data_IF_178579800765
#
_entry.id   IF_178579800765
#
_cell.length_a   1.000
_cell.length_b   1.000
_cell.length_c   1.000
_cell.angle_alpha   90.00
_cell.angle_beta   90.00
_cell.angle_gamma   90.00
#
_symmetry.space_group_name_H-M   'P 1'
#
loop_
_entity.id
_entity.type
_entity.pdbx_description
1 polymer ?
#
# COMPACT_ATOMS: atom_id res chain seq x y z
N UNK A 1 2.31 -19.88 -4.22
CA UNK A 1 1.98 -20.65 -5.39
C UNK A 1 3.95 -20.71 -5.38
N UNK A 2 4.63 -19.35 -6.01
CA UNK A 2 5.79 -19.13 -6.35
C UNK A 2 6.21 -19.63 -5.62
N UNK A 3 6.33 -19.34 -4.11
CA UNK A 3 7.22 -19.69 -2.99
C UNK A 3 7.03 -21.53 -3.00
N UNK A 4 5.83 -22.15 -3.20
CA UNK A 4 5.61 -23.31 -3.11
C UNK A 4 6.59 -23.79 -4.22
N UNK A 5 6.63 -23.53 -5.42
CA UNK A 5 7.55 -23.88 -6.21
C UNK A 5 8.86 -23.90 -5.91
N UNK A 6 9.11 -22.42 -5.52
CA UNK A 6 10.71 -22.42 -4.78
C UNK A 6 10.91 -23.54 -3.59
N UNK A 7 9.71 -24.01 -3.29
CA UNK A 7 10.56 -25.06 -1.94
C UNK A 7 10.19 -26.25 -2.57
N UNK A 8 9.80 -26.83 -3.34
CA UNK A 8 9.62 -27.39 -4.34
C UNK A 8 11.06 -27.78 -4.81
N UNK A 9 11.52 -26.90 -5.94
CA UNK A 9 12.94 -26.81 -6.66
C UNK A 9 13.59 -27.15 -5.52
N UNK A 10 13.72 -26.40 -4.28
CA UNK A 10 15.18 -26.81 -3.20
C UNK A 10 15.10 -27.62 -2.80
N UNK A 11 13.91 -28.71 -2.50
CA UNK A 11 13.87 -30.15 -2.13
C UNK A 11 14.55 -30.75 -2.79
N UNK A 12 13.88 -30.89 -4.24
CA UNK A 12 14.65 -31.44 -5.48
C UNK A 12 16.16 -31.35 -5.36
N UNK A 13 16.69 -30.16 -5.62
CA UNK A 13 18.05 -29.65 -5.23
C UNK A 13 18.94 -30.07 -4.34
N UNK A 14 18.17 -29.86 -3.12
CA UNK A 14 18.95 -30.81 -1.94
C UNK A 14 18.99 -32.17 -2.01
N UNK A 15 18.09 -32.85 -2.52
CA UNK A 15 18.14 -34.30 -2.98
C UNK A 15 19.35 -34.61 -3.74
N UNK A 16 19.11 -34.42 -5.36
CA UNK A 16 20.46 -34.21 -5.92
C UNK A 16 21.92 -33.88 -5.74
N UNK A 17 22.08 -33.00 -4.49
CA UNK A 17 23.27 -32.93 -3.96
C UNK A 17 23.75 -34.27 -3.23
N UNK A 18 22.13 -34.44 -2.29
CA UNK A 18 22.82 -36.20 -1.38
C UNK A 18 23.08 -36.93 -2.26
N UNK A 19 22.54 -36.92 -3.44
CA UNK A 19 23.31 -38.38 -4.64
C UNK A 19 24.33 -38.05 -5.54
N UNK A 20 24.74 -36.60 -5.51
CA UNK A 20 26.19 -36.33 -5.45
C UNK A 20 26.21 -36.09 -7.11
N UNK A 21 25.03 -35.80 -7.48
CA UNK A 21 24.60 -35.21 -9.04
C UNK A 21 24.85 -33.83 -9.00
N UNK A 22 24.89 -32.62 -7.96
CA UNK A 22 25.15 -31.47 -7.75
C UNK A 22 26.76 -31.40 -6.98
N UNK A 23 27.43 -30.12 -6.97
CA UNK A 23 28.44 -30.28 -5.92
C UNK A 23 27.77 -29.25 -4.45
N UNK A 24 28.48 -30.21 -3.35
CA UNK A 24 27.73 -29.27 -2.66
C UNK A 24 28.04 -28.32 -2.38
N UNK A 25 27.54 -27.10 -1.43
CA UNK A 25 27.44 -25.62 -1.01
C UNK A 25 26.56 -24.66 -2.13
N UNK A 26 25.74 -25.26 -3.28
CA UNK A 26 25.12 -24.44 -4.32
C UNK A 26 24.00 -24.07 -3.53
N UNK A 27 24.12 -22.49 -3.04
CA UNK A 27 22.74 -21.90 -2.81
C UNK A 27 22.32 -20.90 -4.60
N UNK A 28 21.60 -21.69 -4.81
CA UNK A 28 21.50 -20.91 -6.43
C UNK A 28 20.39 -19.99 -5.93
N UNK A 29 20.02 -19.02 -6.81
CA UNK A 29 18.86 -18.09 -6.31
C UNK A 29 17.71 -18.84 -7.22
N UNK A 30 16.42 -19.30 -6.33
CA UNK A 30 15.48 -19.71 -7.02
C UNK A 30 14.57 -18.94 -7.39
N UNK A 31 14.91 -18.60 -9.22
CA UNK A 31 14.01 -17.62 -9.74
C UNK A 31 12.40 -18.59 -10.42
N UNK A 32 11.32 -18.27 -10.18
CA UNK A 32 10.19 -18.81 -10.69
C UNK A 32 9.20 -17.29 -11.56
N UNK A 33 9.15 -17.17 -12.80
CA UNK A 33 8.78 -16.48 -13.19
C UNK A 33 6.90 -16.84 -13.61
N UNK A 34 6.11 -15.83 -13.99
CA UNK A 34 4.83 -16.30 -14.86
C UNK A 34 5.11 -16.30 -16.63
N UNK A 35 4.54 -17.57 -16.87
CA UNK A 35 4.82 -17.81 -18.45
C UNK A 35 4.30 -16.78 -19.16
N UNK A 36 4.15 -16.15 -20.47
CA UNK A 36 3.69 -15.14 -21.15
C UNK A 36 2.10 -16.32 -22.23
N UNK A 37 3.05 -17.20 -22.26
CA UNK A 37 1.75 -18.33 -23.33
C UNK A 37 1.39 -19.45 -22.14
N UNK A 38 0.27 -19.54 -22.21
CA UNK A 38 -0.50 -20.82 -21.22
C UNK A 38 -0.74 -22.16 -21.71
N UNK A 39 0.28 -22.10 -22.85
CA UNK A 39 0.28 -23.20 -23.51
C UNK A 39 1.69 -24.08 -22.94
N UNK A 40 2.53 -22.80 -22.21
CA UNK A 40 3.89 -23.10 -21.94
C UNK A 40 3.83 -23.32 -19.71
N UNK A 41 2.54 -23.35 -19.87
CA UNK A 41 2.07 -23.91 -18.09
C UNK A 41 1.73 -22.19 -16.87
N UNK A 42 1.80 -22.48 -15.97
CA UNK A 42 1.61 -21.13 -14.94
C UNK A 42 3.26 -20.25 -14.75
N UNK A 43 3.57 -21.28 -14.63
CA UNK A 43 5.28 -20.74 -14.08
C UNK A 43 5.98 -21.37 -14.90
N UNK A 44 7.15 -20.76 -14.63
CA UNK A 44 8.64 -21.02 -15.51
C UNK A 44 9.81 -21.19 -14.74
N UNK A 45 10.65 -21.72 -14.63
CA UNK A 45 12.09 -21.72 -13.82
C UNK A 45 12.83 -22.00 -14.82
N UNK A 46 14.33 -21.37 -14.72
CA UNK A 46 15.82 -21.50 -15.46
C UNK A 46 16.82 -21.89 -14.86
N UNK A 47 16.02 -22.66 -13.28
CA UNK A 47 17.01 -23.19 -12.40
C UNK A 47 18.03 -24.33 -12.88
N UNK A 48 17.70 -25.34 -13.79
CA UNK A 48 18.59 -26.50 -14.86
C UNK A 48 19.66 -25.80 -15.63
N UNK A 49 19.28 -24.23 -16.39
CA UNK A 49 20.25 -23.96 -17.20
C UNK A 49 21.04 -22.91 -16.45
N UNK A 50 21.00 -22.57 -14.84
CA UNK A 50 21.82 -21.94 -13.94
C UNK A 50 22.55 -23.11 -13.33
N UNK A 51 22.51 -24.13 -13.14
CA UNK A 51 23.08 -25.42 -12.57
C UNK A 51 23.54 -26.47 -13.54
N UNK A 52 23.45 -26.20 -14.35
CA UNK A 52 24.27 -27.51 -15.79
C UNK A 52 25.67 -27.26 -15.91
N UNK A 53 26.02 -26.16 -15.26
CA UNK A 53 27.39 -25.79 -15.82
C UNK A 53 28.19 -25.93 -14.16
N UNK A 54 27.97 -25.96 -12.96
CA UNK A 54 28.69 -26.44 -11.93
C UNK A 54 27.95 -28.03 -11.49
N UNK A 55 27.27 -28.62 -12.53
CA UNK A 55 26.97 -30.37 -12.75
C UNK A 55 27.36 -30.71 -13.70
N UNK A 56 28.33 -29.72 -14.39
CA UNK A 56 29.29 -30.61 -15.85
C UNK A 56 28.19 -31.44 -16.78
N UNK A 57 26.71 -30.89 -16.98
CA UNK A 57 25.28 -31.42 -17.54
C UNK A 57 25.29 -30.95 -18.56
N UNK A 58 24.67 -31.35 -19.50
CA UNK A 58 23.63 -30.55 -20.19
C UNK A 58 22.59 -30.25 -19.69
N UNK A 59 21.99 -28.84 -19.46
CA UNK A 59 20.61 -27.97 -19.02
C UNK A 59 19.55 -28.86 -18.98
N UNK A 60 19.27 -29.78 -20.49
CA UNK A 60 18.21 -30.83 -20.48
C UNK A 60 17.95 -31.50 -19.76
N UNK A 61 19.52 -32.61 -19.43
CA UNK A 61 19.71 -33.46 -18.95
C UNK A 61 19.36 -33.48 -17.61
N UNK A 62 19.57 -32.43 -16.74
CA UNK A 62 19.88 -31.78 -15.64
C UNK A 62 18.50 -31.25 -15.33
N UNK A 63 17.36 -30.93 -16.02
CA UNK A 63 15.96 -30.39 -15.92
C UNK A 63 15.16 -31.68 -15.77
N UNK A 64 15.56 -32.92 -16.44
CA UNK A 64 15.04 -34.31 -16.08
C UNK A 64 15.22 -34.97 -14.94
N UNK A 65 16.63 -34.69 -14.49
CA UNK A 65 16.68 -35.01 -13.14
C UNK A 65 16.01 -34.17 -11.86
N UNK A 66 16.14 -33.03 -12.30
CA UNK A 66 15.23 -32.16 -11.14
C UNK A 66 13.65 -32.50 -11.35
N UNK A 67 12.75 -32.56 -12.13
CA UNK A 67 11.78 -33.07 -12.52
C UNK A 67 11.26 -34.34 -11.58
N UNK A 68 12.13 -35.10 -12.05
CA UNK A 68 11.72 -36.62 -11.05
C UNK A 68 12.58 -36.80 -9.97
N UNK A 69 13.00 -35.94 -9.32
CA UNK A 69 13.40 -35.26 -7.89
C UNK A 69 12.02 -34.35 -7.36
N UNK A 70 11.53 -34.07 -8.01
CA UNK A 70 10.44 -33.08 -7.36
C UNK A 70 9.51 -34.02 -6.11
N UNK A 71 9.20 -33.19 -5.54
CA UNK A 71 8.06 -33.84 -4.32
C UNK A 71 6.66 -34.11 -5.04
N UNK A 72 6.18 -34.63 -5.00
CA UNK A 72 4.56 -34.75 -5.48
C UNK A 72 3.59 -33.70 -4.58
N UNK A 73 3.06 -33.16 -4.89
CA UNK A 73 2.19 -31.65 -4.14
C UNK A 73 1.19 -31.59 -5.11
N UNK A 74 0.19 -31.51 -4.44
CA UNK A 74 -1.27 -31.37 -4.71
C UNK A 74 -1.84 -30.00 -5.53
N UNK A 75 -1.26 -29.36 -5.97
CA UNK A 75 -0.51 -27.93 -6.20
C UNK A 75 -0.37 -28.19 -7.46
N UNK A 76 0.35 -28.44 -7.96
CA UNK A 76 1.10 -29.12 -9.19
C UNK A 76 0.56 -30.36 -10.02
N UNK A 77 -0.20 -30.02 -11.17
CA UNK A 77 -0.93 -31.11 -12.26
C UNK A 77 0.77 -31.58 -12.71
N UNK A 78 1.78 -30.79 -13.27
CA UNK A 78 2.47 -31.77 -13.89
C UNK A 78 3.75 -30.64 -14.16
N UNK A 79 4.57 -30.96 -14.43
CA UNK A 79 6.34 -30.76 -14.78
C UNK A 79 6.46 -30.72 -16.29
N UNK A 80 6.56 -29.59 -17.13
CA UNK A 80 7.24 -30.11 -18.83
C UNK A 80 8.62 -29.51 -18.90
N UNK A 81 9.29 -29.54 -19.94
CA UNK A 81 10.80 -29.52 -20.01
C UNK A 81 10.37 -28.67 -21.79
N UNK A 82 10.78 -27.21 -21.41
CA UNK A 82 10.60 -26.38 -22.86
C UNK A 82 12.11 -26.17 -22.99
N UNK A 83 12.54 -26.28 -24.08
CA UNK A 83 13.89 -25.66 -25.30
C UNK A 83 14.62 -26.32 -24.16
N UNK A 84 15.68 -25.19 -24.27
CA UNK A 84 16.94 -25.58 -23.73
C UNK A 84 16.83 -26.10 -22.39
N UNK A 85 16.34 -26.20 -21.46
CA UNK A 85 15.83 -26.69 -20.28
C UNK A 85 15.37 -25.55 -19.18
N UNK A 86 14.32 -24.76 -19.66
CA UNK A 86 13.73 -24.26 -19.00
C UNK A 86 12.01 -25.24 -18.48
N UNK A 87 11.99 -25.56 -17.12
CA UNK A 87 10.72 -26.36 -16.47
C UNK A 87 9.94 -25.52 -15.84
N UNK A 88 9.04 -25.61 -16.89
CA UNK A 88 7.16 -25.53 -16.68
C UNK A 88 6.44 -25.84 -16.15
N UNK A 89 5.85 -25.37 -15.18
CA UNK A 89 4.85 -25.84 -14.20
C UNK A 89 3.51 -25.55 -14.41
N UNK A 90 2.43 -26.35 -14.25
CA UNK A 90 1.45 -26.63 -14.36
C UNK A 90 0.66 -26.57 -13.19
N UNK A 91 -0.51 -25.58 -12.91
CA UNK A 91 -1.05 -25.20 -11.41
C UNK A 91 -2.04 -26.51 -11.57
N UNK A 92 -2.66 -27.33 -10.71
CA UNK A 92 -3.49 -27.80 -10.23
C UNK A 92 -4.86 -26.89 -10.25
N UNK A 93 -5.62 -27.28 -11.46
CA UNK A 93 -7.34 -25.95 -11.51
C UNK A 93 -7.99 -26.48 -10.92
N UNK A 94 -7.90 -27.59 -9.69
CA UNK A 94 -9.20 -28.65 -8.95
C UNK A 94 -8.69 -27.86 -8.20
N UNK A 95 -7.26 -28.29 -7.55
CA UNK A 95 -6.82 -27.33 -5.97
C UNK A 95 -6.92 -26.16 -6.08
N UNK A 96 -6.66 -25.15 -6.89
CA UNK A 96 -7.20 -23.62 -6.97
C UNK A 96 -8.84 -22.91 -7.21
N UNK A 97 -9.40 -24.01 -7.96
CA UNK A 97 -10.83 -23.94 -8.08
C UNK A 97 -11.42 -24.28 -6.25
N UNK A 98 -10.92 -24.95 -5.19
CA UNK A 98 -10.97 -25.40 -4.29
C UNK A 98 -10.32 -24.12 -3.26
N UNK A 99 -9.49 -23.49 -3.99
CA UNK A 99 -9.17 -22.28 -2.69
C UNK A 99 -9.68 -20.94 -3.10
N UNK A 100 -10.61 -20.93 -4.02
CA UNK A 100 -10.87 -20.05 -4.45
C UNK A 100 -12.46 -20.25 -4.00
N UNK A 101 -12.88 -21.17 -3.80
CA UNK A 101 -14.10 -21.43 -2.77
C UNK A 101 -14.02 -21.23 -1.48
N UNK A 102 -13.23 -21.49 -0.66
CA UNK A 102 -13.05 -21.39 0.42
C UNK A 102 -12.80 -19.89 0.53
N UNK A 103 -11.46 -19.12 -0.36
CA UNK A 103 -11.46 -17.71 -0.26
C UNK A 103 -13.12 -16.51 -0.13
N UNK A 104 -13.75 -17.28 -1.66
CA UNK A 104 -15.30 -16.60 -1.39
C UNK A 104 -16.11 -16.87 0.12
N UNK A 105 -15.68 -18.14 0.71
CA UNK A 105 -16.34 -18.06 2.18
C UNK A 105 -15.95 -17.35 3.03
N UNK A 106 -14.65 -17.05 3.09
CA UNK A 106 -13.76 -16.06 4.07
C UNK A 106 -14.29 -14.41 4.11
N UNK A 107 -14.90 -13.84 5.18
CA UNK A 107 -15.23 -12.63 5.24
C UNK A 107 -13.72 -12.10 4.14
N UNK A 108 -12.76 -11.90 5.16
CA UNK A 108 -11.13 -11.63 4.52
C UNK A 108 -10.86 -11.93 3.09
N UNK A 109 -11.46 -12.91 2.11
CA UNK A 109 -11.01 -13.38 0.94
C UNK A 109 -9.85 -14.78 1.07
N UNK A 110 -9.85 -15.17 2.06
CA UNK A 110 -8.39 -15.73 2.55
C UNK A 110 -7.34 -14.49 2.76
N UNK A 111 -6.96 -13.56 2.75
CA UNK A 111 -6.24 -12.55 3.24
C UNK A 111 -5.43 -12.88 4.66
N UNK A 112 -4.27 -13.05 4.86
CA UNK A 112 -3.75 -13.48 5.97
C UNK A 112 -2.48 -12.83 6.20
N UNK A 113 -2.13 -11.88 7.46
CA UNK A 113 -1.15 -11.84 7.36
C UNK A 113 -0.08 -12.28 7.87
N UNK A 114 1.07 -11.76 7.15
CA UNK A 114 2.56 -13.15 7.36
C UNK A 114 3.05 -12.22 8.78
N UNK A 115 3.23 -13.12 9.67
CA UNK A 115 3.60 -12.37 11.03
C UNK A 115 2.79 -12.29 11.96
N UNK A 116 3.55 -11.23 13.26
CA UNK A 116 2.83 -11.37 14.36
C UNK A 116 1.69 -9.66 13.89
N UNK A 117 0.46 -9.59 14.94
CA UNK A 117 0.11 -8.23 14.80
C UNK A 117 0.59 -7.46 14.77
N UNK A 118 1.09 -6.25 14.77
CA UNK A 118 1.81 -5.27 15.34
C UNK A 118 1.33 -3.49 15.65
N UNK A 119 1.18 -2.83 16.65
CA UNK A 119 0.37 -1.47 16.84
C UNK A 119 1.36 -0.70 15.92
N UNK A 120 0.80 -0.24 15.02
CA UNK A 120 1.61 1.21 13.87
C UNK A 120 1.16 1.87 14.01
N UNK A 121 1.83 3.07 14.12
CA UNK A 121 1.67 4.81 13.92
C UNK A 121 1.77 5.06 12.31
N UNK A 122 0.98 5.67 11.44
CA UNK A 122 0.82 6.09 10.69
C UNK A 122 0.66 7.65 10.48
N UNK A 123 1.97 8.72 10.63
CA UNK A 123 2.12 9.78 10.02
C UNK A 123 0.94 10.47 8.64
N UNK A 124 0.28 10.95 8.46
CA UNK A 124 -0.50 11.22 7.35
C UNK A 124 -0.94 12.81 7.89
N UNK A 125 -1.29 13.47 6.12
CA UNK A 125 -1.21 14.82 6.13
C UNK A 125 -0.49 16.09 6.72
N UNK A 126 -0.76 16.43 7.47
CA UNK A 126 0.39 17.32 8.71
C UNK A 126 -0.11 18.49 7.80
N UNK A 127 -1.22 19.57 7.74
CA UNK A 127 -1.73 20.83 7.65
C UNK A 127 -1.26 21.44 8.13
N UNK A 128 -0.63 22.59 7.93
CA UNK A 128 -0.92 23.70 8.60
C UNK A 128 -2.00 24.56 9.43
N UNK A 129 -2.04 24.57 10.70
CA UNK A 129 -3.76 25.20 10.83
C UNK A 129 -3.65 26.65 10.79
N UNK A 130 -2.57 27.97 10.51
CA UNK A 130 -2.88 29.15 10.47
C UNK A 130 -2.68 29.25 8.49
N UNK A 131 -3.15 28.27 7.94
CA UNK A 131 -3.17 28.72 6.56
C UNK A 131 -4.98 27.88 6.11
N UNK A 132 -5.15 27.60 4.93
CA UNK A 132 -6.25 26.55 4.36
C UNK A 132 -5.17 25.33 3.81
N UNK A 133 -6.15 24.03 3.97
CA UNK A 133 -5.29 23.30 3.26
C UNK A 133 -5.43 23.28 1.84
N UNK A 134 -4.29 23.01 0.98
CA UNK A 134 -3.85 22.81 -0.21
C UNK A 134 -3.88 21.81 -0.64
N UNK A 135 -4.00 21.42 -2.17
CA UNK A 135 -3.65 20.27 -2.99
C UNK A 135 -2.15 20.07 -2.38
N UNK A 136 -1.27 20.34 -1.78
CA UNK A 136 0.00 20.08 -1.37
C UNK A 136 0.29 19.13 0.18
N UNK A 137 -1.33 18.85 0.91
CA UNK A 137 -1.65 17.81 1.94
C UNK A 137 -2.44 16.64 1.52
N UNK A 138 -2.72 16.72 0.30
CA UNK A 138 -3.79 15.99 -0.45
C UNK A 138 -2.75 14.76 -0.43
N UNK A 139 -1.46 14.41 -0.98
CA UNK A 139 -1.08 13.19 -1.53
C UNK A 139 -0.29 12.49 -0.19
N UNK A 140 -0.25 13.63 0.98
CA UNK A 140 -0.07 12.82 2.38
C UNK A 140 -0.95 11.95 2.82
N UNK A 141 -2.39 13.09 2.93
CA UNK A 141 -3.53 12.47 3.13
C UNK A 141 -4.25 11.20 2.51
N UNK A 142 -4.08 11.11 1.52
CA UNK A 142 -4.68 9.80 0.39
C UNK A 142 -3.20 8.64 0.77
N UNK A 143 -2.09 9.13 0.47
CA UNK A 143 -1.67 7.78 0.60
C UNK A 143 -1.31 7.25 2.19
N UNK A 144 -1.15 7.98 3.18
CA UNK A 144 -1.27 7.34 4.41
C UNK A 144 -2.40 6.89 4.78
N UNK A 145 -3.64 7.19 4.28
CA UNK A 145 -4.84 6.88 4.72
C UNK A 145 -4.71 5.20 3.81
N UNK A 146 -4.57 4.97 2.36
CA UNK A 146 -4.07 3.81 2.06
C UNK A 146 -3.57 2.98 2.66
N UNK A 147 -2.34 3.42 2.84
CA UNK A 147 -1.73 2.08 3.85
C UNK A 147 -2.40 1.99 5.28
N UNK A 148 -2.68 2.78 5.99
CA UNK A 148 -3.74 3.00 7.70
C UNK A 148 -4.74 1.65 7.03
N UNK A 149 -5.87 1.81 6.16
CA UNK A 149 -6.47 0.75 5.94
C UNK A 149 -5.91 -0.60 5.41
N UNK A 150 -5.08 -0.84 4.58
CA UNK A 150 -4.43 -1.97 4.27
C UNK A 150 -3.71 -2.51 5.39
N UNK A 151 -3.25 -1.88 6.44
CA UNK A 151 -2.33 -2.31 8.15
C UNK A 151 -4.32 -2.80 8.88
N UNK A 152 -4.49 -2.00 8.90
CA UNK A 152 -6.16 -2.44 9.63
C UNK A 152 -6.43 -3.59 8.90
N UNK A 153 -7.06 -4.02 7.75
CA UNK A 153 -7.38 -4.91 6.84
C UNK A 153 -6.47 -6.15 7.15
N UNK A 154 -4.99 -6.08 7.43
CA UNK A 154 -3.96 -6.92 7.72
C UNK A 154 -4.69 -7.42 9.19
N UNK A 155 -5.26 -6.79 10.16
CA UNK A 155 -5.48 -6.97 11.59
C UNK A 155 -4.45 -6.28 12.32
N UNK A 156 -3.66 -5.18 11.81
CA UNK A 156 -2.99 -4.37 13.29
C UNK A 156 -3.54 -3.58 13.65
N UNK A 157 -2.98 -2.82 14.81
CA UNK A 157 -3.47 -1.83 15.62
C UNK A 157 -3.09 -0.75 14.61
N UNK A 158 -3.81 0.02 13.84
CA UNK A 158 -3.33 0.96 13.71
C UNK A 158 -3.64 2.60 14.12
N UNK A 159 -2.72 3.36 14.68
CA UNK A 159 -3.06 5.14 14.99
C UNK A 159 -2.35 5.88 14.15
N UNK A 160 -3.38 6.61 13.61
CA UNK A 160 -3.46 7.49 12.49
C UNK A 160 -2.99 8.96 13.24
N UNK A 161 -1.77 9.63 12.78
CA UNK A 161 -1.38 10.85 13.66
C UNK A 161 -1.77 11.59 12.39
N UNK A 162 -2.19 12.83 13.11
CA UNK A 162 -1.90 13.82 12.15
C UNK A 162 -1.06 15.39 13.17
N UNK A 163 0.61 15.19 12.39
CA UNK A 163 1.36 16.10 13.09
C UNK A 163 1.14 17.36 12.21
N UNK A 164 -0.15 17.87 12.57
CA UNK A 164 -0.58 19.49 12.54
C UNK A 164 0.66 20.20 12.78
N UNK A 165 1.17 21.05 12.05
CA UNK A 165 1.44 22.50 11.92
C UNK A 165 0.58 24.10 13.02
N UNK A 166 0.77 23.21 14.45
CA UNK A 166 -0.57 24.54 14.94
C UNK A 166 0.79 25.29 16.10
N UNK A 167 1.94 25.28 15.32
CA UNK A 167 3.02 26.11 16.35
C UNK A 167 3.86 27.24 15.29
N UNK A 168 3.85 28.24 15.71
CA UNK A 168 4.82 29.31 14.67
C UNK A 168 4.32 30.65 14.75
N UNK A 169 5.28 31.68 14.19
CA UNK A 169 4.95 32.80 14.02
C UNK A 169 3.59 33.56 13.46
N UNK A 170 3.27 32.47 12.81
CA UNK A 170 1.65 32.84 11.97
C UNK A 170 0.87 32.87 12.64
N UNK A 171 0.83 32.05 14.19
CA UNK A 171 -0.07 32.46 15.04
C UNK A 171 -0.23 33.75 16.23
N UNK A 172 1.01 35.01 15.95
CA UNK A 172 0.72 35.90 16.62
C UNK A 172 0.33 36.95 15.54
N UNK A 173 0.50 36.59 14.36
CA UNK A 173 -0.42 37.53 13.09
C UNK A 173 -1.88 37.25 13.32
N UNK A 174 -2.28 36.04 13.43
CA UNK A 174 -3.64 35.36 13.48
C UNK A 174 -4.22 36.00 14.74
N UNK A 175 -3.88 35.87 16.21
CA UNK A 175 -4.14 36.48 17.20
C UNK A 175 -4.22 37.79 16.96
N UNK A 176 -3.28 38.78 16.99
CA UNK A 176 -3.27 40.06 16.82
C UNK A 176 -4.49 40.56 16.05
N UNK A 177 -4.57 40.12 14.89
CA UNK A 177 -5.98 40.25 13.93
C UNK A 177 -7.54 40.26 14.26
N UNK A 178 -7.13 38.63 14.98
CA UNK A 178 -8.49 38.52 15.65
C UNK A 178 -8.74 39.44 17.15
N UNK A 179 -7.69 39.96 17.42
CA UNK A 179 -8.17 41.09 18.66
C UNK A 179 -8.50 42.09 18.15
N UNK A 180 -7.94 42.60 17.20
CA UNK A 180 -7.90 43.87 16.63
C UNK A 180 -9.69 44.13 15.78
N UNK A 181 -9.56 42.50 15.17
CA UNK A 181 -11.39 42.59 14.40
C UNK A 181 -11.80 41.50 15.48
N UNK A 182 -13.02 42.01 16.10
CA UNK A 182 -13.57 40.86 17.42
C UNK A 182 -14.59 40.25 16.50
N UNK A 183 -14.31 38.97 15.76
CA UNK A 183 -15.69 38.36 15.27
C UNK A 183 -16.97 38.84 16.43
N UNK A 184 -18.27 38.87 15.72
CA UNK A 184 -19.35 39.22 16.22
C UNK A 184 -20.24 37.59 17.09
N UNK A 185 -20.37 37.85 17.62
CA UNK A 185 -20.47 36.49 18.84
C UNK A 185 -21.75 35.60 17.92
N UNK A 186 -22.63 35.91 17.09
CA UNK A 186 -23.89 36.04 16.27
C UNK A 186 -23.33 34.58 15.54
N UNK A 187 -22.02 34.33 14.82
CA UNK A 187 -21.81 33.04 14.38
C UNK A 187 -20.46 31.85 14.69
N UNK A 188 -21.29 31.73 15.60
CA UNK A 188 -20.33 31.32 17.04
C UNK A 188 -21.51 30.16 16.83
N UNK A 189 -21.85 29.61 15.85
CA UNK A 189 -23.04 28.50 15.59
C UNK A 189 -22.03 27.00 16.77
N UNK A 190 -22.73 27.37 17.96
CA UNK A 190 -21.96 26.40 18.95
C UNK A 190 -22.00 25.09 18.45
N UNK A 191 -20.90 24.49 18.07
CA UNK A 191 -21.04 22.71 17.74
C UNK A 191 -21.76 22.05 18.78
N UNK A 192 -23.48 22.30 19.08
CA UNK A 192 -23.62 21.45 20.15
C UNK A 192 -23.51 20.22 19.48
N UNK A 193 -22.91 19.13 20.58
CA UNK A 193 -23.25 17.64 20.66
C UNK A 193 -23.94 17.21 20.73
N UNK A 194 -24.87 16.72 19.92
CA UNK A 194 -25.87 16.13 20.30
C UNK A 194 -26.28 14.84 21.05
N UNK A 195 -25.54 14.79 22.46
CA UNK A 195 -25.87 13.82 23.61
C UNK A 195 -27.25 13.42 23.76
N UNK A 196 -28.53 13.38 22.60
CA UNK A 196 -29.47 12.88 23.02
C UNK A 196 -29.80 11.64 22.39
N UNK A 197 -30.12 11.04 23.44
CA UNK A 197 -30.34 9.46 23.18
C UNK A 197 -31.33 9.00 22.28
N UNK A 198 -31.50 8.15 21.18
CA UNK A 198 -33.07 7.94 20.02
C UNK A 198 -33.63 8.03 20.95
N UNK A 199 -34.71 8.34 21.13
CA UNK A 199 -36.34 7.91 21.50
C UNK A 199 -36.99 7.04 20.93
N UNK A 200 -37.64 5.62 20.37
CA UNK A 200 -38.47 5.19 20.18
C UNK A 200 -39.45 5.95 19.07
N UNK A 201 -39.48 5.92 17.61
CA UNK A 201 -40.47 6.20 16.92
C UNK A 201 -40.63 5.06 15.56
N UNK A 202 -41.81 4.33 15.84
CA UNK A 202 -41.55 3.29 14.59
C UNK A 202 -41.78 3.88 12.94
N UNK A 203 -40.79 2.50 12.25
CA UNK A 203 -41.30 1.83 11.07
C UNK A 203 -42.22 2.89 10.37
N UNK A 204 -41.50 3.71 9.26
CA UNK A 204 -42.04 3.33 7.83
C UNK A 204 -40.03 3.44 6.85
N UNK A 205 -39.82 2.46 6.19
CA UNK A 205 -38.90 2.96 5.36
C UNK A 205 -39.41 3.77 3.82
N UNK A 206 -38.44 4.49 3.60
CA UNK A 206 -38.41 4.60 1.99
C UNK A 206 -36.74 4.27 1.59
N UNK A 207 -36.47 4.30 0.23
CA UNK A 207 -35.67 3.61 -0.43
C UNK A 207 -34.14 4.69 -0.85
N UNK A 208 -33.31 4.27 -1.04
CA UNK A 208 -32.39 4.72 -1.47
C UNK A 208 -31.35 5.63 -0.70
N UNK A 209 -29.85 5.56 -0.76
CA UNK A 209 -29.22 6.24 0.53
C UNK A 209 -29.08 7.60 -0.75
N UNK A 210 -29.01 8.42 -0.51
CA UNK A 210 -28.73 9.70 -1.99
C UNK A 210 -27.87 10.34 -0.79
N UNK A 211 -26.42 10.14 -0.89
CA UNK A 211 -25.80 11.38 -0.18
C UNK A 211 -25.76 12.71 -0.26
N UNK A 212 -25.99 13.13 0.92
CA UNK A 212 -26.06 14.88 1.09
C UNK A 212 -25.05 15.58 0.11
N UNK A 213 -24.95 15.86 -0.87
CA UNK A 213 -23.93 16.84 -1.68
C UNK A 213 -23.26 18.01 -0.43
N UNK A 214 -21.90 18.19 -0.63
CA UNK A 214 -21.34 19.12 0.08
C UNK A 214 -21.99 20.81 0.35
N UNK A 215 -22.34 21.27 1.24
CA UNK A 215 -22.99 22.35 1.87
C UNK A 215 -21.20 23.42 1.98
N UNK A 216 -20.54 23.69 1.17
CA UNK A 216 -20.08 24.43 0.69
C UNK A 216 -20.23 25.70 0.02
N UNK A 217 -21.36 26.43 0.64
CA UNK A 217 -21.27 27.80 -0.43
C UNK A 217 -21.53 28.96 1.06
N UNK A 218 -20.82 29.74 0.81
CA UNK A 218 -20.82 31.32 1.20
C UNK A 218 -20.53 31.29 2.78
N UNK A 219 -19.19 31.64 3.19
CA UNK A 219 -18.79 32.24 4.11
C UNK A 219 -17.02 32.69 2.98
N UNK A 220 -17.12 34.22 2.60
CA UNK A 220 -15.71 34.76 1.66
C UNK A 220 -16.14 36.12 2.81
N UNK A 221 -15.29 36.24 3.83
CA UNK A 221 -14.27 37.35 4.11
C UNK A 221 -13.48 38.19 3.33
N UNK A 222 -14.19 39.36 2.80
CA UNK A 222 -13.10 39.93 1.95
C UNK A 222 -11.94 40.69 2.68
N UNK A 223 -10.90 39.69 2.26
CA UNK A 223 -9.69 40.65 2.17
C UNK A 223 -9.35 41.70 1.47
N UNK A 224 -9.30 43.05 2.78
CA UNK A 224 -8.61 44.15 2.33
C UNK A 224 -7.34 44.09 1.04
N UNK A 225 -7.60 45.00 0.28
CA UNK A 225 -6.58 44.56 -1.13
C UNK A 225 -5.05 44.87 -0.84
N UNK A 226 -4.76 45.73 0.65
CA UNK A 226 -3.65 45.91 1.02
C UNK A 226 -2.60 44.69 1.53
N UNK A 227 -3.14 43.42 1.47
CA UNK A 227 -2.39 42.43 1.57
C UNK A 227 -1.86 41.12 0.17
N UNK A 228 -2.12 41.23 -1.00
CA UNK A 228 -1.79 40.51 -1.77
C UNK A 228 -0.62 41.26 -2.45
N UNK A 229 0.50 41.07 -1.46
CA UNK A 229 1.87 40.76 -2.28
C UNK A 229 1.71 39.22 -2.72
N UNK A 230 2.07 38.72 -4.08
CA UNK A 230 2.49 37.95 -4.27
C UNK A 230 1.67 36.98 -5.31
N UNK A 231 1.72 37.89 -6.77
CA UNK A 231 1.76 37.07 -8.06
C UNK A 231 1.81 38.28 -9.03
N UNK A 232 2.63 38.17 -9.98
CA UNK A 232 2.95 38.50 -11.02
C UNK A 232 3.86 40.06 -11.69
N UNK A 233 4.38 39.69 -12.24
CA UNK A 233 5.33 41.25 -13.62
C UNK A 233 5.74 42.07 -12.68
N UNK A 234 6.94 42.84 -12.83
CA UNK A 234 7.86 43.82 -13.14
C UNK A 234 7.23 45.08 -13.00
N UNK A 235 7.70 45.62 -11.60
CA UNK A 235 8.07 46.91 -11.98
C UNK A 235 7.87 47.67 -10.61
N UNK A 236 8.92 48.34 -10.18
CA UNK A 236 8.75 48.70 -8.14
C UNK A 236 9.27 48.01 -7.48
N UNK A 237 10.53 48.70 -6.86
CA UNK A 237 10.67 47.63 -5.35
C UNK A 237 10.33 47.85 -4.40
N UNK A 238 9.85 47.24 -3.22
CA UNK A 238 9.82 47.22 -2.05
C UNK A 238 10.72 47.52 -1.10
N UNK A 239 10.45 48.24 0.31
CA UNK A 239 11.85 48.57 1.13
C UNK A 239 12.37 47.71 2.39
N UNK A 240 13.31 47.65 1.46
CA UNK A 240 14.21 46.37 2.36
C UNK A 240 14.40 46.69 3.65
N UNK A 241 13.83 45.70 4.43
CA UNK A 241 14.32 45.71 6.04
C UNK A 241 15.58 45.07 5.99
N UNK A 242 16.73 46.07 6.28
CA UNK A 242 17.87 45.06 6.70
C UNK A 242 17.90 44.40 7.70
N UNK A 243 18.91 43.02 7.42
CA UNK A 243 18.77 42.75 8.51
C UNK A 243 20.27 42.72 9.14
N UNK A 244 20.20 43.61 10.45
CA UNK A 244 21.44 43.85 11.25
C UNK A 244 22.12 42.43 11.84
N UNK A 245 22.36 41.81 11.01
CA UNK A 245 23.83 40.68 11.74
C UNK A 245 25.12 41.63 12.40
N UNK A 246 25.32 41.27 13.74
CA UNK A 246 25.90 41.50 14.82
C UNK A 246 26.15 40.19 15.86
N UNK A 247 27.75 40.11 15.71
CA UNK A 247 27.98 38.76 16.04
C UNK A 247 28.01 38.61 17.58
#
# INVERSE_FOLDING_TARGET
>A
MKDTIRQLIQQAIAQLVTEGVLPEGLSPAIQVENTRDKTHGDFASNIAMMLAKPAGMKPRDLAEKIIAALPTDENVSKADIAGPGFINFFQNTQALASRLDAALADERIGVRKAGPLQRTVVDLSAPNLAKEMHVGHLRSTIIGDGVARVLEFLGDTVIRQNHVGDWGTQFGMLMAYLQETPLPATNCRTWRTSTAPPSNASTSRPSSPTVPGAWWSSCRPAMPSAWRCGASSRTSPCPTARKSTSC
#
